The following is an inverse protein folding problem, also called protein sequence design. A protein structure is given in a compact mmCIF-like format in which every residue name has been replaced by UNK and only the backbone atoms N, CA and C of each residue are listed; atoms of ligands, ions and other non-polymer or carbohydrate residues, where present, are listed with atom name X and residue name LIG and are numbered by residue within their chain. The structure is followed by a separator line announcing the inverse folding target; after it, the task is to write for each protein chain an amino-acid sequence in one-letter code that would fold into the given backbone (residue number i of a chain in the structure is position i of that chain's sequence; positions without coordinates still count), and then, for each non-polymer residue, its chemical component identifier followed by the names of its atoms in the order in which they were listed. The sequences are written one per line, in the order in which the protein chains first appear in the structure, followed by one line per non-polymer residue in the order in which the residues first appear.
data_IF_490210615194
#
_entry.id   IF_490210615194
#
_cell.length_a   1.000
_cell.length_b   1.000
_cell.length_c   1.000
_cell.angle_alpha   90.00
_cell.angle_beta   90.00
_cell.angle_gamma   90.00
#
_symmetry.space_group_name_H-M   'P 1'
#
loop_
_entity.id
_entity.type
_entity.pdbx_description
1 polymer ?
#
# COMPACT_ATOMS: atom_id res chain seq x y z
N UNK A 1 -49.31 -43.28 -67.04
CA UNK A 1 -47.61 -43.71 -67.56
C UNK A 1 -47.04 -42.59 -66.00
N UNK A 2 -46.42 -43.52 -64.88
CA UNK A 2 -45.41 -42.60 -64.07
C UNK A 2 -45.46 -41.39 -63.17
N UNK A 3 -46.72 -42.01 -62.04
CA UNK A 3 -46.05 -41.46 -60.77
C UNK A 3 -44.74 -41.50 -60.06
N UNK A 4 -43.66 -40.60 -60.18
CA UNK A 4 -42.64 -40.93 -59.15
C UNK A 4 -42.87 -40.99 -57.48
N UNK A 5 -42.39 -42.17 -57.12
CA UNK A 5 -42.66 -41.90 -55.58
C UNK A 5 -41.42 -40.86 -54.79
N UNK A 6 -41.89 -40.40 -53.80
CA UNK A 6 -40.71 -39.23 -53.00
C UNK A 6 -39.81 -40.38 -51.99
N UNK A 7 -38.29 -40.42 -52.67
CA UNK A 7 -37.39 -40.84 -51.51
C UNK A 7 -37.10 -40.43 -50.04
N UNK A 8 -37.65 -41.20 -49.22
CA UNK A 8 -38.10 -40.78 -47.79
C UNK A 8 -36.12 -40.81 -47.53
N UNK A 9 -35.89 -39.83 -47.26
CA UNK A 9 -34.13 -40.33 -46.41
C UNK A 9 -34.47 -39.59 -45.44
N UNK A 10 -34.29 -41.00 -44.47
CA UNK A 10 -33.84 -41.12 -42.99
C UNK A 10 -32.49 -40.77 -42.87
N UNK A 11 -32.38 -39.15 -41.99
CA UNK A 11 -31.57 -38.69 -41.70
C UNK A 11 -31.00 -39.44 -40.32
N UNK A 12 -30.19 -40.61 -39.99
CA UNK A 12 -29.76 -41.36 -38.79
C UNK A 12 -29.22 -40.26 -38.20
N UNK A 13 -29.56 -39.29 -37.13
CA UNK A 13 -28.57 -38.89 -35.57
C UNK A 13 -27.97 -39.48 -35.50
N UNK A 14 -26.72 -39.34 -35.60
CA UNK A 14 -25.69 -40.16 -34.39
C UNK A 14 -25.50 -39.76 -33.09
N UNK A 15 -25.09 -40.33 -31.93
CA UNK A 15 -25.29 -39.66 -31.25
C UNK A 15 -24.02 -39.03 -30.15
N UNK A 16 -23.64 -37.97 -31.21
CA UNK A 16 -22.48 -37.22 -31.01
C UNK A 16 -22.46 -35.79 -30.34
N UNK A 17 -23.54 -35.60 -30.37
CA UNK A 17 -24.45 -34.34 -28.99
C UNK A 17 -23.56 -34.52 -27.97
N UNK A 18 -23.62 -35.12 -27.03
CA UNK A 18 -22.76 -35.10 -25.33
C UNK A 18 -21.50 -34.61 -25.31
N UNK A 19 -20.78 -35.40 -26.30
CA UNK A 19 -19.17 -35.30 -26.01
C UNK A 19 -18.89 -33.53 -26.89
N UNK A 20 -19.76 -32.99 -27.51
CA UNK A 20 -19.67 -31.47 -28.11
C UNK A 20 -19.93 -30.57 -26.97
N UNK A 21 -21.27 -30.99 -26.31
CA UNK A 21 -21.31 -30.15 -25.14
C UNK A 21 -20.36 -30.10 -23.91
N UNK A 22 -19.60 -31.27 -23.55
CA UNK A 22 -19.14 -31.54 -22.89
C UNK A 22 -17.76 -30.44 -22.80
N UNK A 23 -17.21 -30.81 -24.25
CA UNK A 23 -16.27 -29.62 -24.84
C UNK A 23 -16.27 -28.46 -24.12
N UNK A 24 -17.55 -27.54 -24.54
CA UNK A 24 -17.62 -26.49 -24.59
C UNK A 24 -18.04 -26.03 -22.86
N UNK A 25 -18.22 -27.35 -22.21
CA UNK A 25 -18.36 -26.76 -20.96
C UNK A 25 -17.29 -26.96 -20.37
N UNK A 26 -15.78 -27.47 -20.44
CA UNK A 26 -14.95 -27.25 -20.22
C UNK A 26 -13.99 -26.11 -20.49
N UNK A 27 -14.47 -25.90 -21.99
CA UNK A 27 -13.94 -24.69 -22.37
C UNK A 27 -14.20 -23.32 -21.85
N UNK A 28 -15.49 -23.50 -21.25
CA UNK A 28 -16.24 -22.24 -20.69
C UNK A 28 -15.54 -22.09 -19.03
N UNK A 29 -15.19 -22.97 -18.38
CA UNK A 29 -14.45 -23.13 -16.78
C UNK A 29 -12.91 -22.52 -17.13
N UNK A 30 -12.61 -22.88 -18.14
CA UNK A 30 -11.09 -22.25 -18.34
C UNK A 30 -10.78 -20.62 -19.10
N UNK A 31 -12.17 -20.05 -19.14
CA UNK A 31 -11.80 -18.84 -19.64
C UNK A 31 -12.30 -17.51 -18.73
N UNK A 32 -12.55 -17.86 -17.21
CA UNK A 32 -12.62 -16.85 -16.12
C UNK A 32 -10.99 -16.68 -15.65
N UNK A 33 -9.39 -16.71 -16.36
CA UNK A 33 -8.83 -15.72 -15.76
C UNK A 33 -9.00 -14.61 -15.59
N UNK A 34 -9.91 -14.44 -14.55
CA UNK A 34 -9.87 -12.79 -13.67
C UNK A 34 -8.58 -11.97 -13.69
N UNK A 35 -8.08 -11.52 -14.65
CA UNK A 35 -6.73 -10.66 -14.98
C UNK A 35 -6.78 -9.79 -14.15
N UNK A 36 -5.94 -10.37 -12.08
CA UNK A 36 -5.78 -9.44 -11.55
C UNK A 36 -4.67 -8.00 -12.19
N UNK A 37 -4.96 -6.99 -11.62
CA UNK A 37 -3.63 -5.75 -12.29
C UNK A 37 -2.26 -6.09 -11.71
N UNK A 38 -1.45 -5.80 -11.92
CA UNK A 38 -0.06 -6.16 -12.11
C UNK A 38 0.39 -4.91 -10.98
N UNK A 39 1.67 -5.28 -10.25
CA UNK A 39 2.50 -3.74 -9.85
C UNK A 39 2.52 -2.80 -10.08
N UNK A 40 3.20 -2.83 -11.97
CA UNK A 40 3.65 -2.38 -12.77
C UNK A 40 2.31 -1.42 -13.25
N UNK A 41 1.08 -1.85 -13.49
CA UNK A 41 0.06 -1.41 -13.79
C UNK A 41 -0.65 -0.19 -12.93
N UNK A 42 -0.61 -0.88 -11.11
CA UNK A 42 -0.97 -0.17 -10.47
C UNK A 42 0.18 0.92 -9.92
N UNK A 43 1.26 1.02 -10.54
CA UNK A 43 1.99 2.18 -10.36
C UNK A 43 2.28 3.07 -11.52
N UNK A 44 1.71 2.84 -12.86
CA UNK A 44 1.83 3.50 -13.77
C UNK A 44 0.57 4.10 -14.06
N UNK A 45 -0.75 3.90 -13.57
CA UNK A 45 -2.28 4.30 -13.65
C UNK A 45 -2.49 5.31 -12.41
N UNK A 46 -2.90 6.54 -12.93
CA UNK A 46 -3.53 7.91 -12.14
C UNK A 46 -4.73 7.93 -11.53
N UNK A 47 -5.41 7.73 -10.91
CA UNK A 47 -6.48 7.49 -10.50
C UNK A 47 -7.18 8.78 -9.03
N UNK A 48 -8.50 9.28 -8.77
CA UNK A 48 -8.98 9.48 -7.93
C UNK A 48 -10.08 8.86 -7.51
N UNK A 49 -9.91 8.47 -5.92
CA UNK A 49 -11.10 7.46 -5.21
C UNK A 49 -11.23 8.13 -3.95
N UNK A 50 -12.86 8.48 -4.00
CA UNK A 50 -13.41 8.80 -2.44
C UNK A 50 -14.10 7.82 -2.04
N UNK A 51 -13.97 7.04 -0.85
CA UNK A 51 -14.54 6.28 0.04
C UNK A 51 -15.18 7.13 1.24
N UNK A 52 -17.13 6.56 1.42
CA UNK A 52 -17.73 7.82 1.96
C UNK A 52 -18.35 6.72 2.86
N UNK A 53 -18.06 6.23 4.19
CA UNK A 53 -19.23 5.41 5.56
C UNK A 53 -19.13 6.21 6.12
N UNK A 54 -20.50 5.64 6.98
CA UNK A 54 -21.52 6.12 8.37
C UNK A 54 -20.05 5.50 9.30
N UNK A 55 -20.15 6.33 10.58
CA UNK A 55 -18.91 6.02 11.78
C UNK A 55 -20.14 5.19 12.65
N UNK A 56 -19.82 4.34 12.52
CA UNK A 56 -20.20 3.97 14.20
C UNK A 56 -19.85 4.60 15.70
N UNK A 57 -20.92 4.19 16.60
CA UNK A 57 -22.07 3.45 16.90
C UNK A 57 -23.42 4.19 16.42
N UNK A 58 -23.67 5.33 16.16
CA UNK A 58 -24.48 5.82 15.89
C UNK A 58 -24.97 6.16 14.49
N UNK A 59 -24.04 6.08 13.12
CA UNK A 59 -24.18 6.60 11.88
C UNK A 59 -24.87 7.56 12.07
N UNK A 60 -24.62 8.45 12.56
CA UNK A 60 -24.99 10.16 12.48
C UNK A 60 -23.28 10.59 11.61
N UNK A 61 -22.70 10.25 11.88
CA UNK A 61 -21.41 10.87 11.15
C UNK A 61 -21.01 10.46 10.03
N UNK A 62 -20.18 11.10 9.40
CA UNK A 62 -19.85 10.25 7.87
C UNK A 62 -18.02 10.33 8.19
N UNK A 63 -17.36 9.44 7.99
CA UNK A 63 -16.23 9.14 7.47
C UNK A 63 -16.15 9.16 6.12
N UNK A 64 -15.36 10.42 5.62
CA UNK A 64 -14.44 10.26 4.20
C UNK A 64 -12.78 10.08 3.92
N UNK A 65 -12.63 9.13 3.23
CA UNK A 65 -11.15 8.72 2.72
C UNK A 65 -11.54 9.10 1.73
N UNK A 66 -10.02 9.77 0.84
CA UNK A 66 -10.06 10.57 -0.26
C UNK A 66 -8.49 9.89 -0.89
N UNK A 67 -8.54 9.37 -1.73
CA UNK A 67 -7.05 8.96 -2.57
C UNK A 67 -7.18 9.90 -3.50
N UNK A 68 -6.05 10.51 -4.11
CA UNK A 68 -5.45 10.81 -4.91
C UNK A 68 -3.97 10.45 -5.61
N UNK A 69 -3.95 9.41 -6.60
CA UNK A 69 -2.56 9.05 -7.10
C UNK A 69 -2.35 9.81 -8.18
N UNK A 70 -1.12 10.26 -8.15
CA UNK A 70 -0.56 11.03 -9.61
C UNK A 70 1.40 10.21 -9.85
N UNK A 71 0.84 9.39 -10.27
CA UNK A 71 1.82 8.29 -10.54
C UNK A 71 2.52 7.48 -9.50
N UNK A 72 3.44 8.57 -9.01
CA UNK A 72 4.44 7.83 -7.67
C UNK A 72 3.59 8.75 -6.55
N UNK A 73 3.07 9.61 -7.03
CA UNK A 73 2.94 10.54 -5.71
C UNK A 73 1.44 10.39 -5.27
N UNK A 74 1.62 9.93 -4.25
CA UNK A 74 0.35 9.30 -3.29
C UNK A 74 -0.14 10.16 -1.95
N UNK A 75 -1.38 11.23 -2.46
CA UNK A 75 -1.70 11.86 -1.55
C UNK A 75 -2.92 11.35 -1.41
N UNK A 76 -3.34 10.95 0.31
CA UNK A 76 -4.67 10.47 1.25
C UNK A 76 -4.91 11.37 1.96
N UNK A 77 -5.99 11.43 2.17
CA UNK A 77 -6.83 12.65 3.05
C UNK A 77 -7.91 12.10 3.44
N UNK A 78 -8.08 11.87 5.11
CA UNK A 78 -9.28 11.58 6.02
C UNK A 78 -9.80 12.37 7.20
N UNK A 79 -10.89 12.59 7.16
CA UNK A 79 -12.01 13.48 7.31
C UNK A 79 -12.82 12.69 8.39
N UNK A 80 -12.79 12.52 9.63
CA UNK A 80 -13.45 12.41 10.63
C UNK A 80 -14.25 13.24 11.57
N UNK A 81 -15.61 13.29 11.92
CA UNK A 81 -16.35 14.68 12.15
C UNK A 81 -16.01 15.32 11.10
N UNK A 82 -16.54 16.88 11.69
CA UNK A 82 -16.26 17.98 11.40
C UNK A 82 -14.99 18.49 11.61
N UNK A 83 -14.12 17.97 12.17
CA UNK A 83 -12.56 18.79 12.80
C UNK A 83 -11.74 17.84 12.64
N UNK A 84 -11.63 16.65 12.83
CA UNK A 84 -10.31 15.99 12.50
C UNK A 84 -10.38 15.97 11.16
N UNK A 85 -9.56 16.18 10.92
CA UNK A 85 -8.65 16.19 9.20
C UNK A 85 -7.15 16.05 9.29
N UNK A 86 -6.73 14.68 8.75
CA UNK A 86 -5.61 14.04 8.44
C UNK A 86 -5.14 14.29 7.09
N UNK A 87 -3.97 14.04 6.52
CA UNK A 87 -3.44 14.41 5.72
C UNK A 87 -1.88 13.70 5.32
N UNK A 88 -1.77 12.84 4.57
CA UNK A 88 -0.96 12.50 4.14
C UNK A 88 -0.23 12.50 2.75
N UNK A 89 1.03 12.47 2.29
CA UNK A 89 1.48 13.00 1.02
C UNK A 89 2.86 12.12 0.84
N UNK A 90 2.89 10.89 0.19
CA UNK A 90 4.02 10.18 0.17
C UNK A 90 4.30 10.14 -1.68
N UNK A 91 6.02 10.14 -1.50
CA UNK A 91 6.71 10.25 -3.13
C UNK A 91 7.09 8.24 -2.88
N UNK A 92 6.45 7.77 -3.96
CA UNK A 92 6.91 6.22 -3.60
C UNK A 92 8.32 6.25 -4.47
N UNK A 93 8.64 6.84 -5.39
CA UNK A 93 9.94 6.86 -6.03
C UNK A 93 11.17 7.65 -5.61
N UNK A 94 10.79 8.37 -4.52
CA UNK A 94 12.43 8.99 -4.23
C UNK A 94 12.99 8.17 -2.61
N UNK A 95 14.06 8.48 -2.43
CA UNK A 95 15.17 8.14 -1.59
C UNK A 95 14.95 9.45 -1.00
N UNK A 96 15.25 9.35 0.79
CA UNK A 96 14.65 8.45 1.88
C UNK A 96 13.29 8.07 1.73
N UNK A 97 12.80 7.30 2.18
CA UNK A 97 11.27 7.17 2.58
C UNK A 97 11.22 8.24 3.12
N UNK A 98 10.33 8.58 3.19
CA UNK A 98 9.60 9.03 4.27
C UNK A 98 8.15 9.84 4.33
N UNK A 99 6.92 10.30 4.83
CA UNK A 99 5.90 10.63 4.77
C UNK A 99 5.76 11.80 5.62
N UNK A 100 4.72 12.98 3.98
CA UNK A 100 4.41 14.12 4.78
C UNK A 100 3.15 14.25 5.69
N UNK A 101 3.32 15.21 6.28
CA UNK A 101 2.27 14.82 7.32
C UNK A 101 1.17 16.65 7.60
N UNK A 102 0.48 16.65 7.22
CA UNK A 102 -0.44 17.87 7.68
C UNK A 102 -1.36 18.77 6.24
N UNK A 103 -2.35 19.71 6.47
CA UNK A 103 -2.71 20.61 5.91
C UNK A 103 -1.83 21.60 5.87
N UNK A 104 -1.49 22.24 6.73
CA UNK A 104 -0.93 23.94 7.03
C UNK A 104 0.48 23.84 7.29
N UNK A 105 0.89 23.15 8.17
CA UNK A 105 1.82 22.77 8.70
C UNK A 105 2.51 21.51 8.29
N UNK A 106 3.33 21.61 7.44
CA UNK A 106 3.93 20.24 6.37
C UNK A 106 5.22 19.76 7.50
N UNK A 107 4.78 18.51 8.59
CA UNK A 107 5.59 17.69 9.02
C UNK A 107 6.59 16.85 7.73
N UNK A 108 7.78 16.54 7.75
CA UNK A 108 8.31 15.65 7.18
C UNK A 108 9.09 14.40 8.13
N UNK A 109 8.40 13.52 8.20
CA UNK A 109 8.69 12.25 9.40
C UNK A 109 9.30 11.41 8.25
N UNK A 110 10.49 10.67 8.55
CA UNK A 110 11.80 10.31 7.70
C UNK A 110 12.07 8.61 8.65
N UNK A 111 12.00 7.43 7.55
CA UNK A 111 12.14 6.15 8.10
C UNK A 111 13.76 6.19 8.84
N UNK A 112 13.63 5.36 9.84
CA UNK A 112 14.88 5.38 10.35
C UNK A 112 15.84 4.03 9.54
N UNK A 113 16.55 3.41 10.36
CA UNK A 113 17.43 2.49 10.40
C UNK A 113 16.69 1.26 10.62
N UNK A 114 16.11 1.53 11.73
CA UNK A 114 15.06 0.35 12.70
C UNK A 114 13.80 -0.01 11.61
N UNK A 115 13.75 -1.62 11.51
CA UNK A 115 12.42 -1.95 11.06
C UNK A 115 11.19 -1.49 11.89
N UNK A 116 9.76 -1.33 11.83
CA UNK A 116 8.65 -1.24 12.23
C UNK A 116 8.20 -2.24 12.67
N UNK A 117 9.03 -2.89 13.97
CA UNK A 117 8.69 -4.79 14.52
C UNK A 117 7.77 -4.18 15.34
N UNK A 118 6.50 -5.21 16.21
CA UNK A 118 5.85 -5.07 17.56
C UNK A 118 6.95 -4.23 18.73
N UNK A 119 6.57 -3.17 18.96
CA UNK A 119 7.18 -2.02 20.03
C UNK A 119 7.94 -0.90 19.28
N UNK A 120 7.90 -0.85 18.20
CA UNK A 120 8.49 -0.25 17.75
C UNK A 120 7.75 1.77 17.88
N UNK A 121 8.46 2.86 18.50
CA UNK A 121 7.73 4.08 19.02
C UNK A 121 8.21 5.06 18.37
N UNK A 122 8.60 5.02 17.10
CA UNK A 122 9.52 5.81 16.42
C UNK A 122 8.05 6.42 15.70
N UNK A 123 8.18 8.08 15.47
CA UNK A 123 7.39 8.91 14.91
C UNK A 123 6.83 8.09 13.46
N UNK A 124 7.50 7.82 12.83
CA UNK A 124 7.16 7.28 11.55
C UNK A 124 6.79 6.12 11.88
N UNK A 125 7.17 4.92 12.56
CA UNK A 125 6.45 3.63 12.48
C UNK A 125 4.75 3.86 13.41
N UNK A 126 5.04 4.80 14.00
CA UNK A 126 3.70 5.50 14.34
C UNK A 126 2.78 5.68 13.36
N UNK A 127 2.76 6.69 12.07
CA UNK A 127 2.45 7.43 11.17
C UNK A 127 2.20 5.93 10.50
N UNK A 128 2.84 5.30 9.97
CA UNK A 128 3.14 4.32 8.98
C UNK A 128 1.99 4.07 9.77
N UNK A 129 1.67 2.85 10.98
CA UNK A 129 0.86 1.93 11.45
C UNK A 129 -0.77 2.66 11.35
N UNK A 130 -0.93 4.50 11.32
CA UNK A 130 -1.62 4.93 11.27
C UNK A 130 -2.68 4.56 10.27
N UNK A 131 -1.76 5.20 9.18
CA UNK A 131 -2.04 5.44 7.51
C UNK A 131 -2.31 4.20 7.21
N UNK A 132 -1.83 2.97 7.51
CA UNK A 132 -2.11 1.43 6.95
C UNK A 132 -3.55 1.10 7.37
N UNK A 133 -3.61 1.32 8.90
CA UNK A 133 -5.02 0.92 9.64
C UNK A 133 -5.70 2.10 8.91
N UNK A 134 -6.12 3.01 8.98
CA UNK A 134 -6.92 4.14 8.53
C UNK A 134 -7.56 3.11 6.83
N UNK A 135 -6.16 3.09 5.74
CA UNK A 135 -6.48 2.61 4.77
C UNK A 135 -7.44 1.02 4.94
N UNK A 136 -6.96 0.43 5.64
CA UNK A 136 -7.49 -1.07 5.97
C UNK A 136 -9.26 -0.81 5.90
N UNK A 137 -8.98 -0.24 7.51
CA UNK A 137 -10.54 -0.40 8.06
C UNK A 137 -11.21 0.68 7.25
N UNK A 138 -11.31 1.99 7.12
CA UNK A 138 -11.94 2.94 6.25
C UNK A 138 -12.12 3.24 4.83
N UNK A 139 -11.06 2.35 4.45
CA UNK A 139 -10.51 1.89 2.83
C UNK A 139 -11.27 0.61 2.39
N UNK A 140 -10.32 -0.73 2.20
CA UNK A 140 -10.71 -2.06 2.13
C UNK A 140 -12.21 -2.50 2.26
N UNK A 141 -12.48 -2.48 3.95
CA UNK A 141 -13.81 -2.79 3.85
C UNK A 141 -15.13 -2.12 3.66
N UNK A 142 -14.76 -0.95 3.01
CA UNK A 142 -15.89 0.11 2.59
C UNK A 142 -16.12 0.07 0.93
N UNK A 143 -14.73 -0.03 0.61
CA UNK A 143 -14.85 0.26 -0.86
C UNK A 143 -15.45 -0.79 -1.99
N UNK A 144 -16.08 -0.14 -3.07
CA UNK A 144 -16.82 -1.26 -4.05
C UNK A 144 -16.06 -1.54 -5.22
N UNK A 145 -16.83 -3.11 -5.45
CA UNK A 145 -16.27 -3.69 -6.65
C UNK A 145 -15.27 -4.57 -6.58
N UNK A 146 -14.78 -5.33 -7.45
CA UNK A 146 -13.50 -6.58 -7.07
C UNK A 146 -12.27 -5.57 -6.90
N UNK A 147 -11.91 -6.68 -5.77
CA UNK A 147 -10.47 -6.31 -5.58
C UNK A 147 -9.32 -6.19 -6.67
N UNK A 148 -9.64 -7.32 -7.82
CA UNK A 148 -8.63 -7.49 -8.97
C UNK A 148 -8.58 -6.44 -9.94
N UNK A 149 -9.73 -5.75 -10.39
CA UNK A 149 -10.26 -4.65 -10.95
C UNK A 149 -9.23 -3.04 -10.77
N UNK A 150 -8.35 -2.87 -11.26
CA UNK A 150 -8.57 -1.55 -10.66
C UNK A 150 -8.98 0.07 -11.41
N UNK A 151 -9.96 -0.50 -11.85
CA UNK A 151 -11.13 0.28 -12.17
C UNK A 151 -12.31 0.44 -11.21
N UNK A 152 -12.46 -0.40 -10.67
CA UNK A 152 -13.23 -0.51 -8.87
C UNK A 152 -12.94 -0.04 -8.54
N UNK A 153 -13.52 0.83 -7.16
CA UNK A 153 -12.87 1.56 -5.92
C UNK A 153 -12.01 0.34 -5.23
N UNK A 154 -12.30 -0.36 -4.73
CA UNK A 154 -11.92 -1.70 -3.94
C UNK A 154 -10.22 -1.93 -4.71
N UNK A 155 -10.13 -2.13 -6.17
CA UNK A 155 -9.10 -2.32 -6.36
C UNK A 155 -7.99 -1.00 -6.45
N UNK A 156 -8.50 -0.12 -6.81
CA UNK A 156 -8.14 1.28 -6.46
C UNK A 156 -7.32 0.87 -4.98
N UNK A 157 -8.11 0.99 -3.97
CA UNK A 157 -7.66 1.42 -2.31
C UNK A 157 -6.76 -0.07 -2.19
N UNK A 158 -7.07 -1.09 -3.13
CA UNK A 158 -6.11 -2.05 -2.70
C UNK A 158 -4.52 -1.78 -3.00
N UNK A 159 -4.60 -1.06 -4.49
CA UNK A 159 -3.35 -0.73 -5.09
C UNK A 159 -2.37 0.48 -4.13
N UNK A 160 -3.00 0.85 -3.81
CA UNK A 160 -2.45 1.98 -2.97
C UNK A 160 -2.01 1.16 -1.74
N UNK A 161 -2.74 0.69 -0.67
CA UNK A 161 -2.65 -0.63 -0.13
C UNK A 161 -1.25 -1.16 0.12
N UNK A 162 -1.24 -1.62 -1.66
CA UNK A 162 0.14 -2.42 -1.59
C UNK A 162 1.79 -1.62 -2.41
N UNK A 163 1.24 -0.78 -2.90
CA UNK A 163 2.09 0.00 -2.84
C UNK A 163 3.14 0.93 -2.00
N UNK A 164 2.00 0.78 -0.65
CA UNK A 164 2.68 1.80 0.54
C UNK A 164 3.36 0.90 1.36
N UNK A 165 2.31 -0.43 1.85
CA UNK A 165 2.60 -1.89 1.96
C UNK A 165 4.34 -1.77 2.01
N UNK A 166 4.95 -2.19 0.50
CA UNK A 166 5.93 -2.24 0.46
C UNK A 166 7.45 -0.75 0.26
N UNK A 167 6.56 0.18 0.17
CA UNK A 167 7.49 1.63 -0.14
C UNK A 167 7.49 1.49 2.10
N UNK A 168 6.37 1.93 2.25
CA UNK A 168 6.82 2.56 3.81
C UNK A 168 7.87 1.27 4.69
N UNK A 169 7.17 0.03 4.52
CA UNK A 169 7.43 -1.01 5.53
C UNK A 169 8.65 -1.72 5.16
N UNK A 170 8.99 -1.73 3.81
CA UNK A 170 10.05 -2.79 3.44
C UNK A 170 11.47 -1.42 3.04
N UNK A 171 11.00 -0.76 2.28
CA UNK A 171 11.74 0.66 1.72
C UNK A 171 12.06 0.46 0.55
N UNK A 172 11.43 -0.34 -0.31
CA UNK A 172 11.21 -0.91 -1.39
C UNK A 172 11.04 0.20 -2.73
N UNK A 173 11.93 1.02 -3.41
CA UNK A 173 11.48 1.70 -4.35
C UNK A 173 11.10 1.38 -5.57
N UNK A 174 10.00 1.77 -6.18
CA UNK A 174 9.36 0.90 -7.04
C UNK A 174 9.79 2.13 -8.54
N UNK A 175 10.14 1.47 -9.27
CA UNK A 175 10.67 2.03 -10.67
C UNK A 175 9.54 1.50 -11.94
N UNK A 176 8.93 2.76 -12.09
CA UNK A 176 8.29 2.89 -13.30
C UNK A 176 8.95 2.14 -14.53
N UNK A 177 9.86 2.28 -14.71
CA UNK A 177 11.31 2.17 -16.15
C UNK A 177 12.26 0.95 -15.61
N UNK A 178 11.80 -0.37 -16.49
CA UNK A 178 13.07 -1.89 -15.73
C UNK A 178 14.21 -0.55 -16.52
N UNK A 179 15.38 -0.68 -15.82
CA UNK A 179 16.69 0.21 -16.51
C UNK A 179 17.08 -0.23 -17.84
N UNK A 180 17.07 0.45 -18.27
CA UNK A 180 17.24 1.15 -19.86
C UNK A 180 18.33 -0.18 -20.23
N UNK A 181 19.28 -0.20 -19.48
CA UNK A 181 20.85 -0.95 -19.64
C UNK A 181 20.57 -2.04 -18.46
N UNK A 182 20.50 -3.26 -18.64
CA UNK A 182 20.96 -3.98 -17.17
C UNK A 182 22.22 -4.05 -17.14
N UNK A 183 22.23 -3.93 -15.56
CA UNK A 183 23.46 -3.45 -14.96
C UNK A 183 24.55 -4.23 -15.93
N UNK A 184 25.48 -3.67 -16.43
CA UNK A 184 26.78 -4.41 -17.14
C UNK A 184 27.82 -5.06 -15.91
N UNK A 185 27.72 -6.45 -16.54
CA UNK A 185 27.39 -7.31 -15.77
C UNK A 185 28.64 -7.31 -14.23
N UNK A 186 28.13 -7.42 -13.25
CA UNK A 186 28.53 -6.97 -11.87
C UNK A 186 30.20 -7.29 -12.64
N UNK A 187 31.28 -5.71 -12.39
CA UNK A 187 32.30 -6.07 -12.34
C UNK A 187 32.83 -6.77 -10.92
N UNK A 188 33.35 -7.52 -11.47
CA UNK A 188 33.97 -8.66 -10.07
C UNK A 188 34.87 -7.74 -9.59
N UNK A 189 34.34 -6.69 -8.16
CA UNK A 189 34.84 -6.21 -7.03
C UNK A 189 35.68 -7.61 -6.48
N UNK A 190 37.12 -7.38 -7.31
CA UNK A 190 38.14 -8.25 -6.49
C UNK A 190 38.09 -7.90 -5.42
N UNK A 191 38.04 -8.44 -4.56
CA UNK A 191 37.85 -8.02 -3.00
C UNK A 191 39.31 -7.24 -2.86
N UNK A 192 39.37 -5.98 -2.08
CA UNK A 192 40.34 -5.76 -1.31
C UNK A 192 41.63 -6.95 -0.73
N UNK A 193 42.55 -7.09 -1.18
CA UNK A 193 43.25 -8.05 -0.42
C UNK A 193 43.45 -7.20 1.10
N UNK A 194 43.38 -7.84 1.58
CA UNK A 194 43.45 -7.17 3.51
C UNK A 194 45.20 -6.48 3.77
N UNK A 195 45.29 -5.41 4.12
CA UNK A 195 46.54 -5.28 4.77
C UNK A 195 46.12 -5.53 6.45
N UNK A 196 46.58 -6.04 6.79
CA UNK A 196 47.53 -6.06 8.33
C UNK A 196 46.87 -5.55 9.28
N UNK A 197 46.76 -5.83 10.31
CA UNK A 197 46.95 -5.74 12.00
C UNK A 197 47.48 -4.84 11.99
N UNK A 198 47.47 -3.73 12.80
CA UNK A 198 47.98 -3.11 13.88
C UNK A 198 47.48 -2.59 15.05
N UNK A 199 48.30 -2.71 16.18
CA UNK A 199 48.00 -3.26 17.65
C UNK A 199 47.01 -1.58 18.23
N UNK A 200 46.81 -2.56 19.38
CA UNK A 200 46.64 -1.31 20.32
C UNK A 200 47.23 0.26 20.78
N UNK A 201 45.88 1.06 21.33
CA UNK A 201 46.56 1.80 22.52
C UNK A 201 45.20 2.05 23.61
N UNK A 202 45.22 1.88 24.76
CA UNK A 202 44.99 2.27 25.64
C UNK A 202 45.10 3.61 25.95
N UNK A 203 43.76 4.62 26.01
CA UNK A 203 43.64 5.55 27.09
C UNK A 203 42.64 5.92 27.35
N UNK A 204 42.68 5.05 28.89
CA UNK A 204 41.84 6.13 30.11
C UNK A 204 41.62 7.38 29.87
N UNK A 205 40.51 7.97 30.13
CA UNK A 205 40.61 9.66 30.94
C UNK A 205 39.02 9.34 31.03
N UNK A 206 39.72 9.23 32.38
CA UNK A 206 38.19 10.13 33.78
C UNK A 206 38.80 10.81 34.00
N UNK A 207 37.43 12.00 34.38
CA UNK A 207 37.28 13.53 34.94
C UNK A 207 35.64 13.19 34.41
N UNK A 208 35.26 13.11 35.43
CA UNK A 208 34.91 14.04 37.10
C UNK A 208 33.91 15.13 37.06
N UNK A 209 32.90 15.67 37.23
CA UNK A 209 32.42 16.19 38.28
C UNK A 209 31.14 17.29 37.80
N UNK A 210 29.86 17.54 38.44
CA UNK A 210 29.12 16.94 39.28
C UNK A 210 27.86 18.08 39.19
N UNK A 211 26.61 17.42 39.78
CA UNK A 211 25.76 18.25 40.49
C UNK A 211 24.49 18.94 40.10
N UNK A 212 23.18 17.69 40.32
CA UNK A 212 22.19 18.39 40.93
C UNK A 212 22.09 19.48 40.61
N UNK A 213 20.41 19.71 40.16
CA UNK A 213 19.69 21.47 40.69
C UNK A 213 17.77 20.37 40.18
N UNK A 214 17.41 20.67 41.17
CA UNK A 214 15.97 20.42 41.07
C UNK A 214 15.06 21.33 41.08
N UNK A 215 14.26 21.54 39.97
CA UNK A 215 13.41 22.93 40.01
C UNK A 215 12.09 22.56 40.47
N UNK A 216 11.50 23.34 41.05
CA UNK A 216 10.38 23.09 42.14
C UNK A 216 9.22 23.65 41.06
N UNK A 217 7.83 22.29 41.22
CA UNK A 217 6.60 22.28 40.38
C UNK A 217 5.77 23.65 41.63
N UNK A 218 5.28 24.87 40.65
CA UNK A 218 4.16 25.51 41.00
C UNK A 218 3.14 25.16 41.46
N UNK A 219 2.87 24.67 42.44
CA UNK A 219 1.20 24.51 43.14
C UNK A 219 0.56 26.08 42.67
N UNK A 220 -0.32 25.26 42.26
CA UNK A 220 -1.85 26.51 41.98
C UNK A 220 -2.43 26.07 42.73
N UNK A 221 -3.04 27.50 43.72
CA UNK A 221 -3.98 27.19 44.09
C UNK A 221 -5.37 26.51 43.77
N UNK A 222 -6.40 26.18 44.58
CA UNK A 222 -7.71 26.13 44.05
C UNK A 222 -8.45 27.08 45.17
N UNK A 223 -9.12 27.93 44.33
CA UNK A 223 -10.15 28.76 45.38
C UNK A 223 -11.57 29.51 44.36
N UNK A 224 -12.33 29.48 44.76
CA UNK A 224 -13.71 30.38 44.07
C UNK A 224 -14.57 29.37 43.36
N UNK A 225 -15.71 28.75 43.96
CA UNK A 225 -17.12 29.69 43.86
C UNK A 225 -17.69 30.36 42.95
N UNK A 226 -18.49 29.50 42.42
CA UNK A 226 -19.71 30.27 42.03
C UNK A 226 -20.54 28.84 41.04
#
# INVERSE_FOLDING_TARGET
MLLSEPKNTSIQLTSTLPLLALLTFVLAFFSVNLYAFTEKECLDESFTNKIIHKAMPFGLTKTLLSFNKNLCDIKISHRKFKFMKKQWEIDVCRTPVHIKTGTDLIEVVKKGNSFCSSGATSEYCNTYKELIEIIQDDGLIFAKGEKEDLQSDHGKVYCIYTILESYLNSGTILTRHPPTNPPADPEERSLPTSPTIMPTNNQAREENTPEIIPTSVPTAPLSGEF
#
